data_IF_649479381284
#
_entry.id   IF_649479381284
#
_cell.length_a   1.000
_cell.length_b   1.000
_cell.length_c   1.000
_cell.angle_alpha   90.00
_cell.angle_beta   90.00
_cell.angle_gamma   90.00
#
_symmetry.space_group_name_H-M   'P 1'
#
loop_
_entity.id
_entity.type
_entity.pdbx_description
1 polymer ?
#
# COMPACT_ATOMS: atom_id res chain seq x y z
N UNK A 1 -11.64 -24.01 17.87
CA UNK A 1 -10.11 -23.09 17.61
C UNK A 1 -10.24 -22.64 16.38
N UNK A 2 -10.23 -21.38 16.23
CA UNK A 2 -9.61 -20.45 14.88
C UNK A 2 -8.23 -20.66 14.92
N UNK A 3 -7.92 -20.77 13.78
CA UNK A 3 -6.95 -21.09 13.23
C UNK A 3 -5.64 -19.98 13.20
N UNK A 4 -4.49 -19.87 13.33
CA UNK A 4 -4.05 -18.35 13.24
C UNK A 4 -4.24 -17.55 11.48
N UNK A 5 -4.77 -16.69 11.22
CA UNK A 5 -5.01 -16.35 9.62
C UNK A 5 -3.46 -15.92 9.35
N UNK A 6 -2.83 -16.54 8.50
CA UNK A 6 -1.30 -16.06 8.23
C UNK A 6 -1.57 -14.60 7.89
N UNK A 7 -0.21 -13.92 8.27
CA UNK A 7 -0.45 -12.10 7.80
C UNK A 7 0.49 -12.06 6.65
N UNK A 8 0.23 -11.24 5.95
CA UNK A 8 1.06 -10.94 4.33
C UNK A 8 1.56 -9.49 5.01
N UNK A 9 2.89 -9.19 5.16
CA UNK A 9 2.96 -7.77 4.84
C UNK A 9 3.43 -7.57 3.92
N UNK A 10 2.81 -6.50 3.66
CA UNK A 10 2.51 -5.76 2.47
C UNK A 10 3.04 -4.02 2.29
N UNK A 11 4.04 -3.45 1.68
CA UNK A 11 4.14 -2.41 1.49
C UNK A 11 3.23 -1.17 1.01
N UNK A 12 2.61 -0.74 1.32
CA UNK A 12 1.86 0.56 0.95
C UNK A 12 2.38 1.62 0.60
N UNK A 13 2.09 2.90 0.05
CA UNK A 13 2.78 4.47 -0.01
C UNK A 13 1.12 5.03 -0.39
N UNK A 14 1.62 6.28 -0.06
CA UNK A 14 0.82 7.62 0.05
C UNK A 14 0.94 8.31 -1.11
N UNK A 15 0.49 9.02 -1.61
CA UNK A 15 1.36 10.00 -2.94
C UNK A 15 0.95 11.44 -2.14
N UNK A 16 1.95 11.74 -2.24
CA UNK A 16 2.43 12.81 -1.46
C UNK A 16 1.48 14.34 -1.98
N UNK A 17 1.54 14.65 -3.43
CA UNK A 17 0.68 15.45 -4.31
C UNK A 17 -0.50 15.49 -3.89
N UNK A 18 -1.39 14.43 -3.81
CA UNK A 18 -2.75 14.62 -3.58
C UNK A 18 -3.51 13.90 -2.37
N UNK A 19 -2.39 13.38 -1.64
CA UNK A 19 -2.04 12.62 0.03
C UNK A 19 -2.96 11.03 -0.06
N UNK A 20 -3.41 10.65 -1.24
CA UNK A 20 -4.15 9.89 -1.48
C UNK A 20 -3.28 8.42 -1.01
N UNK A 21 -4.14 7.16 -0.43
CA UNK A 21 -3.30 5.98 -0.50
C UNK A 21 -4.24 5.19 0.79
N UNK A 22 -4.29 3.95 0.83
CA UNK A 22 -2.73 3.21 0.98
C UNK A 22 -2.83 2.90 -0.87
N UNK A 23 -1.95 2.84 -1.24
CA UNK A 23 -1.38 2.06 -2.69
C UNK A 23 -0.41 1.35 -2.54
N UNK A 24 -0.33 0.31 -3.22
CA UNK A 24 0.03 -1.03 -3.10
C UNK A 24 1.61 -0.87 -3.91
N UNK A 25 2.80 -0.76 -3.26
CA UNK A 25 4.20 -0.64 -3.57
C UNK A 25 4.58 -1.78 -5.22
N UNK A 26 3.98 -2.66 -4.70
CA UNK A 26 4.55 -3.87 -5.75
C UNK A 26 3.40 -3.88 -6.99
N UNK A 27 2.12 -2.94 -6.85
CA UNK A 27 1.20 -3.00 -7.95
C UNK A 27 0.75 -2.07 -8.82
N UNK A 28 0.83 -0.96 -7.73
CA UNK A 28 1.36 0.58 -7.88
C UNK A 28 1.95 1.34 -8.15
N UNK A 29 2.22 1.39 -10.10
CA UNK A 29 3.52 1.85 -10.03
C UNK A 29 2.58 3.68 -10.22
N UNK A 30 1.88 4.39 -10.47
CA UNK A 30 1.80 5.77 -10.31
C UNK A 30 0.12 6.00 -9.22
N UNK A 31 -0.31 6.71 -8.89
CA UNK A 31 -1.41 7.16 -8.07
C UNK A 31 -2.56 7.66 -9.31
N UNK A 32 -3.51 6.77 -8.77
CA UNK A 32 -4.98 6.56 -9.94
C UNK A 32 -5.66 7.87 -9.98
N UNK A 33 -5.65 8.94 -8.94
CA UNK A 33 -6.81 9.81 -8.28
C UNK A 33 -5.75 10.86 -9.04
N UNK A 34 -4.65 11.30 -9.24
CA UNK A 34 -3.72 12.74 -9.68
C UNK A 34 -2.58 11.71 -10.74
N UNK A 35 -2.48 10.86 -10.96
CA UNK A 35 -1.51 9.99 -11.81
C UNK A 35 -0.06 10.18 -11.81
N UNK A 36 0.37 11.13 -10.80
CA UNK A 36 1.86 11.03 -9.68
C UNK A 36 2.53 9.87 -9.68
N UNK A 37 3.23 9.44 -10.32
CA UNK A 37 4.58 8.11 -10.16
C UNK A 37 5.26 8.02 -8.58
N UNK A 38 5.37 7.26 -8.07
CA UNK A 38 5.78 6.85 -7.13
C UNK A 38 7.43 7.18 -7.13
N UNK A 39 7.26 8.62 -5.85
CA UNK A 39 8.90 9.40 -6.18
C UNK A 39 9.21 9.05 -4.20
N UNK A 40 10.54 9.29 -4.03
CA UNK A 40 10.84 9.03 -2.98
C UNK A 40 10.26 10.25 -1.65
N UNK A 41 9.29 11.52 -2.37
CA UNK A 41 8.62 11.97 -1.31
C UNK A 41 7.34 11.78 -0.69
N UNK A 42 7.01 10.18 -1.50
CA UNK A 42 5.66 9.48 -0.78
C UNK A 42 5.91 8.53 0.20
N UNK A 43 5.38 9.24 1.14
CA UNK A 43 5.49 8.19 2.41
C UNK A 43 5.01 7.02 2.30
N UNK A 44 5.95 6.00 2.67
CA UNK A 44 5.48 4.70 2.61
C UNK A 44 4.94 3.88 4.32
N UNK A 45 4.66 2.90 4.20
CA UNK A 45 3.98 2.09 5.42
C UNK A 45 3.93 0.72 5.06
N UNK A 46 4.18 0.20 6.21
CA UNK A 46 4.28 -1.48 5.96
C UNK A 46 3.26 -2.34 6.71
N UNK A 47 2.15 -2.31 6.35
CA UNK A 47 1.23 -2.91 6.77
C UNK A 47 0.97 -4.66 6.61
N UNK A 48 -0.06 -5.26 7.87
CA UNK A 48 -0.02 -6.48 8.10
C UNK A 48 -1.08 -6.91 7.45
N UNK A 49 -1.45 -7.57 6.85
CA UNK A 49 -2.99 -7.98 5.88
C UNK A 49 -3.20 -9.51 6.42
N UNK A 50 -4.81 -10.17 6.43
CA UNK A 50 -4.65 -11.45 7.03
C UNK A 50 -4.73 -11.95 5.14
N UNK A 51 -3.71 -12.53 5.06
CA UNK A 51 -3.92 -13.27 3.46
C UNK A 51 -4.99 -14.42 3.63
N UNK A 52 -6.10 -13.94 2.87
CA UNK A 52 -7.55 -14.61 2.46
C UNK A 52 -8.58 -13.32 2.33
N UNK A 53 -8.82 -13.18 1.28
CA UNK A 53 -10.24 -13.09 1.23
C UNK A 53 -10.79 -13.78 -0.29
#
# INVERSE_FOLDING_TARGET
MPKPVPTVKITVWYCHNCSSGPLNCKIDAYCPYCHHQRCSGCATQTIKTPAGR
#
